data_IF_767647962697
#
_entry.id   IF_767647962697
#
_cell.length_a   1.000
_cell.length_b   1.000
_cell.length_c   1.000
_cell.angle_alpha   90.00
_cell.angle_beta   90.00
_cell.angle_gamma   90.00
#
_symmetry.space_group_name_H-M   'P 1'
#
loop_
_entity.id
_entity.type
_entity.pdbx_description
1 polymer ?
#
# COMPACT_ATOMS: atom_id res chain seq x y z
N UNK A 1 -23.33 12.52 8.09
CA UNK A 1 -21.93 12.90 7.83
C UNK A 1 -21.17 12.17 8.80
N UNK A 2 -20.55 11.83 9.30
CA UNK A 2 -19.51 11.03 10.18
C UNK A 2 -17.59 11.84 10.49
N UNK A 3 -17.58 12.28 10.83
CA UNK A 3 -16.06 12.14 10.95
C UNK A 3 -15.35 11.52 12.06
N UNK A 4 -15.04 10.38 11.62
CA UNK A 4 -14.35 9.90 12.04
C UNK A 4 -12.69 9.68 12.18
N UNK A 5 -12.12 9.78 13.46
CA UNK A 5 -10.82 10.39 13.35
C UNK A 5 -9.90 9.27 13.60
N UNK A 6 -9.15 8.11 12.52
CA UNK A 6 -8.90 7.32 12.61
C UNK A 6 -7.14 7.12 12.57
N UNK A 7 -6.10 7.66 13.35
CA UNK A 7 -4.48 7.61 13.33
C UNK A 7 -4.21 8.55 12.59
N UNK A 8 -4.56 9.99 13.41
CA UNK A 8 -4.16 11.18 12.60
C UNK A 8 -4.42 11.41 10.88
N UNK A 9 -5.60 10.72 10.48
CA UNK A 9 -5.86 10.73 8.64
C UNK A 9 -7.56 11.52 8.98
N UNK A 10 -7.80 12.17 8.79
CA UNK A 10 -9.51 12.52 8.63
C UNK A 10 -9.90 11.41 7.39
N UNK A 11 -11.16 10.18 7.54
CA UNK A 11 -11.40 9.92 6.87
C UNK A 11 -12.99 10.51 6.81
N UNK A 12 -13.54 10.46 5.55
CA UNK A 12 -14.86 10.88 5.41
C UNK A 12 -15.65 9.52 5.04
N UNK A 13 -16.72 9.28 6.58
CA UNK A 13 -17.64 7.87 5.82
C UNK A 13 -18.97 8.92 5.59
N UNK A 14 -19.72 8.64 4.37
CA UNK A 14 -21.18 9.27 4.01
C UNK A 14 -21.77 7.95 3.90
N UNK A 15 -23.03 7.91 4.55
CA UNK A 15 -24.26 7.34 4.98
C UNK A 15 -25.36 7.60 3.88
N UNK A 16 -25.46 6.45 3.10
CA UNK A 16 -26.60 6.49 2.21
C UNK A 16 -27.55 5.71 2.43
N UNK A 17 -28.58 5.76 2.17
CA UNK A 17 -29.26 4.17 2.37
C UNK A 17 -29.57 3.19 2.86
N UNK A 18 -28.63 3.43 4.44
CA UNK A 18 -28.57 2.72 5.79
C UNK A 18 -26.84 2.12 5.58
N UNK A 19 -26.10 2.36 4.62
CA UNK A 19 -25.21 1.63 4.14
C UNK A 19 -24.15 3.36 4.45
N UNK A 20 -22.53 2.52 5.03
CA UNK A 20 -21.20 3.38 5.34
C UNK A 20 -20.33 3.21 3.60
N UNK A 21 -19.91 4.42 3.70
CA UNK A 21 -19.60 4.68 2.06
C UNK A 21 -18.13 5.32 2.67
N UNK A 22 -16.63 4.85 1.79
CA UNK A 22 -15.57 5.28 2.48
C UNK A 22 -14.60 5.93 1.33
N UNK A 23 -14.64 7.22 0.51
CA UNK A 23 -13.72 7.86 -0.45
C UNK A 23 -12.51 8.09 0.17
N UNK A 24 -11.27 7.76 -0.25
CA UNK A 24 -9.79 8.03 -0.71
C UNK A 24 -9.27 9.03 -1.82
N UNK A 25 -9.92 10.36 -1.68
CA UNK A 25 -9.20 10.92 -2.64
C UNK A 25 -7.69 11.79 -1.52
N UNK A 26 -6.87 11.20 -2.20
CA UNK A 26 -5.58 11.85 -1.35
C UNK A 26 -5.41 12.93 -2.14
N UNK A 27 -5.29 14.02 -1.33
CA UNK A 27 -4.97 15.63 -1.73
C UNK A 27 -3.68 15.79 -2.77
N UNK A 28 -4.08 15.48 -3.75
CA UNK A 28 -3.53 16.00 -4.81
C UNK A 28 -3.71 17.15 -4.61
N UNK A 29 -3.03 18.77 -4.40
CA UNK A 29 -3.08 20.14 -4.49
C UNK A 29 -3.24 20.32 -6.04
N UNK A 30 -4.20 20.03 -6.78
CA UNK A 30 -5.32 20.22 -8.02
C UNK A 30 -6.07 21.34 -7.27
N UNK A 31 -5.75 22.68 -7.76
CA UNK A 31 -6.30 23.22 -7.34
C UNK A 31 -7.77 23.82 -7.56
N UNK A 32 -8.35 23.62 -6.53
CA UNK A 32 -9.87 23.20 -6.21
C UNK A 32 -10.08 24.95 -6.68
N UNK A 33 -10.85 25.42 -7.47
CA UNK A 33 -11.16 26.63 -8.34
C UNK A 33 -12.36 26.69 -7.53
N UNK A 34 -12.94 28.26 -7.48
CA UNK A 34 -14.28 28.32 -6.71
C UNK A 34 -14.58 29.40 -7.65
N UNK A 35 -16.04 28.95 -7.86
CA UNK A 35 -16.46 29.94 -9.19
C UNK A 35 -17.25 31.02 -8.96
N UNK A 36 -17.08 31.75 -8.86
CA UNK A 36 -18.24 32.89 -8.26
C UNK A 36 -17.60 34.03 -9.86
N UNK A 37 -18.85 33.73 -11.07
CA UNK A 37 -18.93 34.23 -12.04
C UNK A 37 -17.86 34.21 -12.85
N UNK A 38 -16.86 34.87 -13.52
CA UNK A 38 -15.90 34.22 -14.61
C UNK A 38 -14.75 34.34 -14.14
N UNK A 39 -14.36 34.31 -12.38
CA UNK A 39 -13.09 34.21 -11.80
C UNK A 39 -13.17 32.76 -11.24
N UNK A 40 -11.71 32.34 -11.76
CA UNK A 40 -11.47 31.07 -10.91
C UNK A 40 -10.46 31.46 -9.75
N UNK A 41 -10.84 31.53 -8.44
CA UNK A 41 -10.62 31.42 -7.36
C UNK A 41 -9.96 30.47 -6.51
N UNK A 42 -8.62 30.46 -6.44
CA UNK A 42 -7.91 29.41 -5.25
C UNK A 42 -8.60 29.63 -4.14
N UNK A 43 -9.28 27.79 -3.93
CA UNK A 43 -9.67 27.55 -2.40
C UNK A 43 -8.96 27.79 -1.39
N UNK A 44 -8.90 28.08 -0.02
CA UNK A 44 -8.41 28.88 0.70
C UNK A 44 -8.97 27.66 2.04
N UNK A 45 -9.80 26.83 2.06
CA UNK A 45 -10.67 26.39 2.65
C UNK A 45 -10.41 24.62 2.36
N UNK A 46 -10.58 24.21 3.47
CA UNK A 46 -10.13 22.24 3.36
C UNK A 46 -11.88 22.12 2.49
N UNK A 47 -11.48 21.32 1.41
CA UNK A 47 -12.14 20.79 0.93
C UNK A 47 -12.45 19.38 0.75
N UNK A 48 -13.63 18.59 0.14
CA UNK A 48 -13.10 17.11 0.20
C UNK A 48 -13.88 17.26 -1.52
N UNK A 49 -12.72 16.42 -1.90
CA UNK A 49 -13.93 14.94 -3.88
C UNK A 49 -14.30 14.25 -3.10
N UNK A 50 -15.46 14.32 -3.50
CA UNK A 50 -16.10 12.87 -3.57
C UNK A 50 -16.15 12.47 -4.98
N UNK A 51 -15.75 11.15 -5.05
CA UNK A 51 -15.51 10.35 -6.24
C UNK A 51 -16.93 9.73 -6.26
N UNK A 52 -17.21 9.56 -7.64
CA UNK A 52 -18.10 8.84 -8.53
C UNK A 52 -18.25 7.33 -8.19
N UNK A 53 -17.00 7.09 -7.33
CA UNK A 53 -16.52 5.21 -7.24
C UNK A 53 -16.72 5.05 -5.95
N UNK A 54 -17.20 4.23 -5.73
CA UNK A 54 -17.17 3.30 -4.30
C UNK A 54 -15.88 2.52 -3.86
N UNK A 55 -15.07 2.83 -3.04
CA UNK A 55 -13.77 1.51 -3.00
C UNK A 55 -13.97 0.61 -1.67
N UNK A 56 -15.33 0.90 -0.67
CA UNK A 56 -15.41 -0.06 -0.10
C UNK A 56 -16.80 0.31 0.61
N UNK A 57 -17.39 -0.66 0.64
CA UNK A 57 -18.89 -0.94 1.40
C UNK A 57 -18.85 -1.21 3.28
N UNK A 58 -19.01 -1.22 4.45
CA UNK A 58 -19.21 -1.52 5.47
C UNK A 58 -20.97 -1.76 5.83
N UNK A 59 -21.08 -3.24 5.71
CA UNK A 59 -22.40 -3.52 6.02
C UNK A 59 -22.45 -4.83 7.01
N UNK A 60 -23.68 -4.74 7.92
CA UNK A 60 -23.39 -6.36 9.10
C UNK A 60 -22.01 -6.55 9.28
N UNK A 61 -21.25 -5.67 9.88
CA UNK A 61 -20.37 -5.70 10.63
C UNK A 61 -19.02 -6.87 9.63
N UNK A 62 -19.26 -6.37 8.13
CA UNK A 62 -18.24 -6.67 7.32
C UNK A 62 -17.56 -5.79 6.30
N UNK A 63 -16.55 -5.90 5.51
CA UNK A 63 -16.35 -5.34 4.80
C UNK A 63 -15.96 -5.66 3.62
N UNK A 64 -16.77 -4.92 2.47
CA UNK A 64 -16.73 -5.38 1.15
C UNK A 64 -15.74 -4.39 0.02
N UNK A 65 -15.01 -5.24 -0.81
CA UNK A 65 -13.99 -4.25 -1.17
C UNK A 65 -13.48 -5.26 -2.88
N UNK A 66 -13.48 -3.73 -3.51
CA UNK A 66 -12.80 -4.20 -5.21
C UNK A 66 -11.56 -4.82 -5.02
N UNK A 67 -10.85 -3.65 -4.16
CA UNK A 67 -9.18 -3.35 -4.75
C UNK A 67 -8.78 -3.55 -2.99
N UNK A 68 -7.69 -4.54 -2.98
CA UNK A 68 -7.46 -4.87 -2.00
C UNK A 68 -6.21 -3.45 -1.14
N UNK A 69 -5.86 -3.38 -2.66
CA UNK A 69 -4.37 -2.11 -2.63
C UNK A 69 -5.45 -0.70 -2.12
N UNK A 70 -6.31 -0.53 -2.53
CA UNK A 70 -6.90 0.67 -2.23
C UNK A 70 -8.01 0.30 -0.64
N UNK A 71 -8.62 -0.62 -0.23
CA UNK A 71 -9.07 -0.43 1.33
C UNK A 71 -7.72 -0.57 1.86
N UNK A 72 -6.74 -1.31 1.73
CA UNK A 72 -5.71 -1.21 2.36
C UNK A 72 -4.55 0.29 2.73
N UNK A 73 -5.10 1.36 1.60
CA UNK A 73 -4.62 2.60 2.17
C UNK A 73 -6.19 3.47 3.09
N UNK A 74 -7.00 2.81 2.83
CA UNK A 74 -7.73 3.41 4.39
C UNK A 74 -7.80 3.08 5.66
N UNK A 75 -7.56 1.77 6.04
CA UNK A 75 -6.56 1.34 7.13
C UNK A 75 -6.43 0.02 6.87
N UNK A 76 -4.87 -0.20 8.12
CA UNK A 76 -3.99 -1.80 7.56
C UNK A 76 -5.26 -2.76 7.63
N UNK A 77 -5.31 -3.57 6.30
CA UNK A 77 -5.77 -4.63 6.43
C UNK A 77 -5.39 -5.85 6.73
N UNK A 78 -3.70 -5.65 6.82
CA UNK A 78 -2.59 -6.93 7.38
C UNK A 78 -3.37 -7.42 8.15
N UNK A 79 -3.97 -7.00 9.27
CA UNK A 79 -4.09 -7.63 10.75
C UNK A 79 -5.67 -8.47 10.78
N UNK A 80 -5.69 -8.42 9.47
CA UNK A 80 -7.36 -9.71 9.13
C UNK A 80 -6.45 -10.63 8.44
N UNK A 81 -5.27 -10.79 8.17
CA UNK A 81 -4.66 -11.44 6.98
C UNK A 81 -4.23 -12.71 8.30
N UNK A 82 -4.42 -14.11 7.12
CA UNK A 82 -3.73 -15.15 8.73
C UNK A 82 -2.52 -15.02 7.67
N UNK A 83 -1.62 -16.06 9.19
CA UNK A 83 -0.22 -16.12 8.50
C UNK A 83 0.00 -17.14 7.56
N UNK A 84 0.71 -16.93 6.29
CA UNK A 84 1.25 -17.69 5.45
C UNK A 84 2.08 -18.99 6.43
N UNK A 85 1.88 -20.35 5.94
CA UNK A 85 2.18 -21.28 6.66
C UNK A 85 3.29 -21.52 6.22
N UNK A 86 3.80 -22.85 6.75
CA UNK A 86 5.28 -23.05 5.66
C UNK A 86 5.66 -23.23 4.19
N UNK A 87 4.61 -24.02 4.22
CA UNK A 87 4.02 -24.19 2.49
C UNK A 87 4.18 -23.10 1.47
N UNK A 88 3.23 -22.22 2.19
CA UNK A 88 3.14 -21.04 1.69
C UNK A 88 4.30 -20.57 1.19
N UNK A 89 4.82 -20.38 2.14
CA UNK A 89 6.46 -19.95 2.10
C UNK A 89 7.36 -20.64 1.02
N UNK A 90 7.27 -21.56 1.20
CA UNK A 90 8.06 -22.55 -0.14
C UNK A 90 7.57 -21.96 -1.75
N UNK A 91 6.23 -22.29 -1.86
CA UNK A 91 5.03 -21.91 -2.73
C UNK A 91 5.47 -19.83 -3.45
N UNK A 92 5.70 -19.60 -2.45
CA UNK A 92 5.92 -18.15 -2.79
C UNK A 92 7.53 -18.06 -3.13
N UNK A 93 7.90 -18.75 -2.37
CA UNK A 93 9.43 -18.99 -3.42
C UNK A 93 9.71 -19.16 -4.74
N UNK A 94 9.13 -19.86 -5.23
CA UNK A 94 8.78 -20.52 -6.38
C UNK A 94 8.34 -19.47 -7.67
N UNK A 95 7.75 -18.06 -6.88
CA UNK A 95 7.23 -17.55 -7.66
C UNK A 95 8.49 -16.73 -9.09
N UNK A 96 7.78 -16.70 -10.35
CA UNK A 96 8.45 -16.27 -11.09
C UNK A 96 9.32 -14.82 -10.74
N UNK A 97 10.51 -14.68 -11.52
CA UNK A 97 10.98 -13.40 -11.01
C UNK A 97 11.36 -12.50 -10.01
N UNK A 98 11.38 -13.45 -8.83
CA UNK A 98 12.21 -13.37 -7.16
C UNK A 98 12.74 -14.65 -7.04
N UNK A 99 13.86 -14.08 -6.36
CA UNK A 99 15.01 -14.98 -5.98
C UNK A 99 15.12 -14.60 -4.56
N UNK A 100 14.73 -15.82 -3.83
CA UNK A 100 14.64 -16.33 -2.63
C UNK A 100 15.20 -17.50 -0.95
N UNK A 101 15.36 -17.27 -0.53
CA UNK A 101 15.52 -18.53 0.55
C UNK A 101 14.39 -18.88 1.04
N UNK A 102 13.71 -19.76 0.48
CA UNK A 102 12.51 -19.85 1.45
C UNK A 102 12.68 -20.45 2.80
N UNK A 103 13.83 -21.02 3.12
CA UNK A 103 14.21 -21.75 4.00
C UNK A 103 15.04 -20.77 5.16
N UNK A 104 15.34 -19.85 4.32
CA UNK A 104 15.70 -18.53 6.07
C UNK A 104 14.52 -17.65 5.87
N UNK A 105 13.76 -17.71 5.50
CA UNK A 105 11.84 -16.66 5.68
C UNK A 105 11.79 -17.55 6.95
N UNK A 106 11.45 -19.06 6.21
CA UNK A 106 10.81 -19.76 7.65
C UNK A 106 11.71 -19.30 9.70
N UNK A 107 12.97 -19.07 9.03
CA UNK A 107 13.23 -19.20 10.28
C UNK A 107 13.45 -17.84 11.12
N UNK A 108 12.78 -16.74 10.27
CA UNK A 108 12.90 -14.86 10.60
C UNK A 108 12.05 -14.73 10.66
N UNK A 109 10.94 -15.45 9.47
CA UNK A 109 9.35 -14.62 9.21
C UNK A 109 8.53 -14.19 11.24
N UNK A 110 8.40 -12.95 10.86
CA UNK A 110 7.81 -12.66 11.91
C UNK A 110 6.19 -12.94 12.23
N UNK A 111 4.89 -12.58 12.53
CA UNK A 111 3.70 -12.76 12.12
C UNK A 111 3.09 -11.67 10.93
N UNK A 112 4.15 -10.50 10.96
CA UNK A 112 3.97 -9.01 9.90
C UNK A 112 4.61 -10.44 8.51
N UNK A 113 6.02 -10.56 8.73
CA UNK A 113 6.63 -11.20 7.54
C UNK A 113 5.60 -12.37 6.94
N UNK A 114 5.02 -13.21 7.87
CA UNK A 114 3.86 -13.99 7.34
C UNK A 114 2.73 -13.68 6.56
N UNK A 115 2.54 -12.66 7.08
CA UNK A 115 1.23 -11.86 6.63
C UNK A 115 1.43 -11.21 5.15
N UNK A 116 2.43 -10.30 4.91
CA UNK A 116 2.94 -9.72 4.32
C UNK A 116 2.92 -10.87 2.37
N UNK A 117 3.56 -11.96 2.92
CA UNK A 117 4.07 -12.91 2.29
C UNK A 117 2.49 -13.74 1.53
N UNK A 118 1.69 -13.78 2.46
CA UNK A 118 0.09 -14.20 2.01
C UNK A 118 -0.62 -13.41 1.20
N UNK A 119 -0.16 -11.89 1.48
CA UNK A 119 -1.00 -10.88 0.49
C UNK A 119 0.04 -10.90 -0.70
N UNK A 120 1.09 -10.64 -0.32
CA UNK A 120 1.87 -10.48 -1.92
C UNK A 120 1.57 -12.02 -2.85
N UNK A 121 1.15 -13.41 -2.29
CA UNK A 121 1.14 -14.98 -3.14
C UNK A 121 -0.63 -14.46 -3.76
N UNK A 122 -1.13 -13.32 -3.02
CA UNK A 122 -2.74 -13.37 -3.87
C UNK A 122 -2.83 -12.10 -4.72
N UNK A 123 -1.87 -11.50 -4.86
CA UNK A 123 -1.92 -9.85 -5.80
C UNK A 123 -1.06 -10.12 -7.16
N UNK A 124 -1.29 -9.21 -7.93
CA UNK A 124 -0.09 -9.52 -9.03
C UNK A 124 1.34 -8.30 -9.06
N UNK A 125 1.28 -7.64 -7.80
CA UNK A 125 1.74 -6.80 -7.41
C UNK A 125 3.79 -7.22 -8.14
N UNK A 126 3.61 -8.32 -7.47
CA UNK A 126 5.35 -9.18 -7.79
C UNK A 126 5.38 -8.96 -9.52
N UNK A 127 4.55 -9.56 -10.11
CA UNK A 127 4.99 -9.49 -11.64
C UNK A 127 4.38 -7.96 -11.88
N UNK A 128 3.70 -7.07 -11.24
CA UNK A 128 3.59 -6.37 -11.86
C UNK A 128 4.80 -5.13 -12.02
N UNK A 129 5.56 -5.67 -11.05
CA UNK A 129 7.12 -4.64 -10.69
C UNK A 129 8.03 -5.04 -11.68
N UNK A 130 7.81 -6.24 -11.98
CA UNK A 130 9.19 -7.61 -12.93
C UNK A 130 8.74 -7.14 -14.05
N UNK A 131 7.54 -6.57 -14.68
CA UNK A 131 7.11 -6.32 -16.05
C UNK A 131 7.86 -4.78 -16.49
N UNK A 132 8.44 -4.04 -15.38
CA UNK A 132 9.38 -2.82 -15.29
C UNK A 132 10.58 -3.21 -15.82
N UNK A 133 11.27 -2.38 -16.48
CA UNK A 133 12.17 -2.22 -16.97
C UNK A 133 13.28 -2.21 -15.71
N UNK A 134 14.65 -3.05 -16.58
CA UNK A 134 15.56 -2.96 -15.15
C UNK A 134 15.89 -1.97 -14.73
N UNK A 135 16.60 -1.01 -15.44
CA UNK A 135 16.50 0.29 -14.93
C UNK A 135 15.28 1.48 -14.26
N UNK A 136 14.44 1.08 -14.35
CA UNK A 136 12.91 1.19 -13.56
C UNK A 136 13.59 0.57 -12.52
N UNK A 137 12.96 -0.17 -12.64
CA UNK A 137 13.33 -1.54 -10.99
C UNK A 137 14.48 -0.91 -10.26
N UNK A 138 15.48 -0.65 -10.68
CA UNK A 138 16.65 -0.19 -10.08
C UNK A 138 17.02 1.13 -8.98
N UNK A 139 15.85 2.23 -10.13
CA UNK A 139 15.76 2.98 -9.43
C UNK A 139 14.48 3.55 -8.40
N UNK A 140 13.88 2.19 -8.72
CA UNK A 140 12.41 2.44 -7.61
C UNK A 140 13.10 1.87 -6.20
N UNK A 141 13.82 0.87 -6.52
CA UNK A 141 14.50 0.38 -5.38
C UNK A 141 15.48 1.38 -4.35
N UNK A 142 16.18 2.50 -5.22
CA UNK A 142 16.75 3.06 -4.76
C UNK A 142 16.09 4.21 -4.12
N UNK A 143 15.09 4.98 -5.03
CA UNK A 143 14.11 5.69 -4.73
C UNK A 143 13.27 5.65 -3.22
N UNK A 144 13.01 4.48 -3.08
CA UNK A 144 12.53 3.79 -1.68
C UNK A 144 13.44 3.43 -0.37
N UNK A 145 14.53 3.49 -0.78
CA UNK A 145 15.74 2.73 0.09
C UNK A 145 15.39 1.61 0.57
N UNK A 146 15.04 0.76 -0.60
CA UNK A 146 14.93 -0.61 -0.48
C UNK A 146 16.35 -1.36 -0.58
N UNK A 147 17.05 -2.24 0.29
CA UNK A 147 18.52 -2.94 0.29
C UNK A 147 17.68 -4.35 -0.43
N UNK A 148 17.43 -4.13 -1.42
CA UNK A 148 17.26 -5.30 -2.47
C UNK A 148 17.88 -4.95 -3.91
N UNK A 149 18.10 -5.75 -4.57
CA UNK A 149 18.67 -6.06 -5.56
C UNK A 149 17.78 -7.10 -7.22
N UNK A 150 18.36 -6.50 -8.19
CA UNK A 150 18.00 -7.48 -9.39
C UNK A 150 19.32 -8.31 -9.83
N UNK A 151 19.15 -9.86 -9.54
CA UNK A 151 19.98 -10.38 -9.98
C UNK A 151 20.50 -11.07 -11.81
N UNK A 152 21.62 -11.59 -11.98
CA UNK A 152 21.72 -11.95 -13.51
C UNK A 152 20.87 -12.48 -14.28
N UNK A 153 19.56 -12.79 -13.82
CA UNK A 153 18.32 -13.43 -14.31
C UNK A 153 17.10 -12.29 -14.74
N UNK A 154 17.65 -11.63 -14.34
CA UNK A 154 16.30 -10.09 -13.71
C UNK A 154 15.37 -10.44 -12.70
N UNK A 155 15.66 -11.45 -12.01
CA UNK A 155 15.28 -11.71 -10.41
C UNK A 155 15.42 -10.67 -9.57
N UNK A 156 14.24 -10.28 -8.51
CA UNK A 156 14.47 -9.38 -6.97
C UNK A 156 14.71 -10.55 -6.44
N UNK A 157 16.25 -9.95 -5.99
CA UNK A 157 16.66 -10.99 -4.75
C UNK A 157 16.44 -10.43 -3.62
N UNK A 158 15.25 -11.22 -2.67
CA UNK A 158 14.86 -10.95 -1.77
C UNK A 158 15.88 -10.72 -0.47
N UNK A 159 16.30 -9.80 0.38
CA UNK A 159 17.18 -9.68 1.78
C UNK A 159 16.30 -10.92 2.90
N UNK A 160 16.36 -11.62 2.65
CA UNK A 160 16.04 -13.18 3.27
C UNK A 160 17.07 -13.21 4.74
N UNK A 161 17.98 -12.65 4.94
CA UNK A 161 18.92 -13.07 6.42
C UNK A 161 18.66 -11.54 6.99
N UNK A 162 17.65 -10.82 6.78
CA UNK A 162 17.59 -9.83 7.91
C UNK A 162 16.10 -9.50 8.06
N UNK A 163 15.40 -9.58 8.79
CA UNK A 163 13.40 -9.85 8.75
C UNK A 163 13.01 -8.21 8.86
N UNK A 164 14.25 -7.07 9.00
CA UNK A 164 13.68 -5.70 8.54
C UNK A 164 13.64 -5.30 7.46
N UNK A 165 14.96 -5.50 6.60
CA UNK A 165 14.87 -5.47 5.43
C UNK A 165 13.98 -6.22 4.48
N UNK A 166 13.48 -7.12 4.75
CA UNK A 166 12.56 -8.29 4.40
C UNK A 166 11.48 -7.74 4.05
N UNK A 167 10.91 -7.33 5.33
CA UNK A 167 9.93 -6.67 5.61
C UNK A 167 9.86 -5.40 4.89
N UNK A 168 10.87 -4.19 4.38
CA UNK A 168 11.17 -3.35 4.17
C UNK A 168 10.62 -3.67 2.47
N UNK A 169 11.32 -4.71 2.10
CA UNK A 169 11.05 -5.09 0.91
C UNK A 169 9.79 -5.62 0.23
N UNK A 170 9.20 -6.27 1.21
CA UNK A 170 7.13 -7.20 1.14
C UNK A 170 6.55 -5.65 1.38
N UNK A 171 6.64 -4.90 1.90
CA UNK A 171 5.64 -3.89 2.37
C UNK A 171 6.15 -2.68 0.84
N UNK A 172 6.95 -2.68 0.60
CA UNK A 172 7.20 -1.62 -1.14
C UNK A 172 6.41 -2.62 -1.73
N UNK A 173 6.83 -4.10 -2.40
CA UNK A 173 6.06 -4.51 -3.23
C UNK A 173 4.28 -4.42 -2.90
N UNK A 174 4.00 -4.42 -1.85
CA UNK A 174 2.55 -4.53 -1.76
C UNK A 174 1.90 -3.14 -1.56
N UNK A 175 2.36 -1.99 -2.05
CA UNK A 175 2.17 -0.33 -1.98
C UNK A 175 2.00 -0.23 -0.69
N UNK A 176 2.78 -0.31 0.38
CA UNK A 176 2.05 -0.05 1.69
C UNK A 176 3.14 1.07 2.03
N UNK A 177 4.04 2.05 1.52
CA UNK A 177 4.96 3.18 1.64
C UNK A 177 4.70 3.72 0.19
N UNK A 178 4.64 5.03 0.51
CA UNK A 178 4.83 5.81 -0.54
C UNK A 178 5.81 7.17 -0.57
N UNK A 179 6.15 7.73 -1.61
CA UNK A 179 6.84 9.15 -1.18
C UNK A 179 5.79 10.04 -1.34
N UNK A 180 6.01 11.40 -0.43
CA UNK A 180 5.31 12.62 -0.56
C UNK A 180 6.02 13.32 -1.92
N UNK A 181 5.03 13.93 -2.87
CA UNK A 181 5.67 14.51 -4.00
C UNK A 181 6.14 15.68 -3.55
N UNK A 182 6.27 16.57 -2.21
CA UNK A 182 6.41 17.97 -1.93
C UNK A 182 7.59 17.98 -1.16
N UNK A 183 7.63 17.00 -0.44
CA UNK A 183 8.98 16.51 1.13
C UNK A 183 10.11 15.82 0.46
N UNK A 184 9.86 14.80 -0.53
CA UNK A 184 10.23 13.75 -0.87
C UNK A 184 10.07 12.49 0.36
N UNK A 185 9.57 12.84 1.39
CA UNK A 185 9.45 12.19 2.52
C UNK A 185 8.76 10.67 2.25
N UNK A 186 9.26 9.70 3.16
CA UNK A 186 8.74 8.64 2.69
C UNK A 186 7.26 8.31 3.88
N UNK A 187 6.21 7.72 3.41
CA UNK A 187 5.08 7.62 4.68
C UNK A 187 4.43 6.25 4.20
N UNK A 188 4.07 6.00 5.51
CA UNK A 188 2.96 4.31 5.42
C UNK A 188 1.96 4.71 4.88
N UNK A 189 1.33 3.94 4.00
CA UNK A 189 0.16 3.80 3.06
C UNK A 189 -1.12 3.93 4.09
N UNK A 190 -1.02 3.71 5.43
CA UNK A 190 -2.27 3.53 6.49
C UNK A 190 -1.96 5.10 7.40
N UNK A 191 -1.15 5.64 7.08
CA UNK A 191 -1.04 6.83 7.85
C UNK A 191 -0.01 8.00 7.18
N UNK A 192 -0.66 9.53 7.47
CA UNK A 192 0.32 10.40 7.28
C UNK A 192 1.40 10.08 7.91
N UNK A 193 1.34 9.46 9.00
CA UNK A 193 3.07 9.19 9.87
C UNK A 193 3.97 9.01 8.96
N UNK A 194 5.49 10.23 9.55
CA UNK A 194 6.97 9.96 8.63
C UNK A 194 6.86 8.87 9.07
N UNK A 195 7.63 7.83 7.99
CA UNK A 195 8.38 6.86 8.06
C UNK A 195 10.02 7.33 8.65
N UNK A 196 10.24 7.33 10.06
CA UNK A 196 11.07 7.79 10.45
C UNK A 196 12.88 6.97 10.50
N UNK A 197 12.93 6.08 9.51
CA UNK A 197 13.78 4.55 9.68
C UNK A 197 15.27 5.41 8.77
#
# INVERSE_FOLDING_TARGET
>A
MAKITVQNTDISVVKYNEEDYISLTDMARSQLQDEHGNIFAKMNTSAFIVEDKIHAIYENGKLYFQSYTIANQIFSLIDFVTEATNTEIESFGEIKGIDVNAENIKHIANIKTRRLIKLLSSTNNIATFMRKTFRTKTSLLKKYGINAQINGNNELVLPTNNVVELNRTLEFLNEDIFRGIITDSLYRSNSKKKDNR
#
